data_IF_522727755375
#
_entry.id   IF_522727755375
#
_cell.length_a   1.000
_cell.length_b   1.000
_cell.length_c   1.000
_cell.angle_alpha   90.00
_cell.angle_beta   90.00
_cell.angle_gamma   90.00
#
_symmetry.space_group_name_H-M   'P 1'
#
loop_
_entity.id
_entity.type
_entity.pdbx_description
1 polymer ?
#
# COMPACT_ATOMS: atom_id res chain seq x y z
N UNK A 1 19.56 38.64 72.73
CA UNK A 1 18.83 39.29 71.51
C UNK A 1 19.94 38.92 70.36
N UNK A 2 21.39 39.06 70.56
CA UNK A 2 21.99 38.38 69.36
C UNK A 2 21.63 36.66 68.71
N UNK A 3 21.20 36.19 69.58
CA UNK A 3 20.93 34.66 69.00
C UNK A 3 19.43 34.72 68.15
N UNK A 4 18.76 35.33 68.46
CA UNK A 4 17.46 35.75 67.73
C UNK A 4 17.10 36.40 66.59
N UNK A 5 18.63 37.02 66.58
CA UNK A 5 18.84 38.01 65.20
C UNK A 5 19.30 37.29 64.44
N UNK A 6 20.42 36.50 64.70
CA UNK A 6 20.90 35.28 63.64
C UNK A 6 20.01 34.05 63.05
N UNK A 7 19.20 33.65 64.08
CA UNK A 7 18.01 32.68 63.57
C UNK A 7 16.83 33.04 62.75
N UNK A 8 16.79 34.82 62.94
CA UNK A 8 16.05 35.38 62.28
C UNK A 8 16.54 35.37 60.56
N UNK A 9 17.84 36.15 60.92
CA UNK A 9 18.71 35.74 59.50
C UNK A 9 18.52 34.26 59.10
N UNK A 10 18.93 33.65 59.45
CA UNK A 10 18.68 32.38 58.70
C UNK A 10 17.50 31.64 58.62
N UNK A 11 16.66 31.99 58.80
CA UNK A 11 15.23 31.82 58.32
C UNK A 11 14.97 32.83 57.10
N UNK A 12 15.49 34.20 56.94
CA UNK A 12 15.33 35.21 55.72
C UNK A 12 15.96 33.88 54.74
N UNK A 13 17.56 33.61 55.09
CA UNK A 13 17.94 33.63 53.39
C UNK A 13 17.49 32.15 53.16
N UNK A 14 17.36 30.81 53.88
CA UNK A 14 15.62 30.03 53.89
C UNK A 14 14.87 30.61 53.20
N UNK A 15 14.03 31.27 53.49
CA UNK A 15 13.15 31.93 52.70
C UNK A 15 13.12 32.60 51.46
N UNK A 16 14.48 33.49 51.22
CA UNK A 16 14.96 33.52 49.72
C UNK A 16 15.45 32.28 48.94
N UNK A 17 16.49 31.50 49.23
CA UNK A 17 16.80 30.51 48.84
C UNK A 17 15.30 29.51 47.95
N UNK A 18 14.17 29.38 48.89
CA UNK A 18 13.00 28.73 48.45
C UNK A 18 12.08 29.45 47.88
N UNK A 19 12.24 30.90 47.84
CA UNK A 19 11.46 31.49 47.04
C UNK A 19 11.86 31.36 45.16
N UNK A 20 13.42 31.69 45.44
CA UNK A 20 14.17 31.13 44.27
C UNK A 20 13.96 30.18 43.67
N UNK A 21 13.86 29.02 43.94
CA UNK A 21 13.51 27.32 43.93
C UNK A 21 12.17 27.42 43.16
N UNK A 22 10.69 28.01 43.67
CA UNK A 22 9.66 27.79 43.47
C UNK A 22 9.39 28.83 41.91
N UNK A 23 9.95 30.24 42.12
CA UNK A 23 10.16 30.34 41.25
C UNK A 23 10.62 29.86 39.61
N UNK A 24 11.81 28.83 39.54
CA UNK A 24 12.47 28.07 38.51
C UNK A 24 11.23 27.14 38.75
N UNK A 25 10.88 26.70 39.27
CA UNK A 25 9.99 25.23 39.09
C UNK A 25 8.72 25.83 38.44
N UNK A 26 7.98 27.29 38.79
CA UNK A 26 6.82 27.99 38.02
C UNK A 26 7.44 28.07 36.88
N UNK A 27 8.28 28.67 36.61
CA UNK A 27 8.89 28.98 34.88
C UNK A 27 9.62 27.28 34.02
N UNK A 28 9.59 26.46 34.87
CA UNK A 28 9.93 25.15 34.35
C UNK A 28 8.54 24.39 33.80
N UNK A 29 7.28 24.62 34.84
CA UNK A 29 6.23 24.13 34.53
C UNK A 29 5.39 24.87 33.51
N UNK A 30 5.58 26.16 33.39
CA UNK A 30 5.06 27.18 32.16
C UNK A 30 5.49 26.52 30.93
N UNK A 31 7.11 25.85 30.87
CA UNK A 31 7.38 25.89 29.52
C UNK A 31 6.89 24.59 29.31
N UNK A 32 6.18 23.29 30.08
CA UNK A 32 5.91 22.07 29.87
C UNK A 32 4.89 22.19 29.44
N UNK A 33 3.69 23.50 30.06
CA UNK A 33 3.03 23.48 29.33
C UNK A 33 2.49 23.84 28.15
N UNK A 34 3.44 24.83 27.70
CA UNK A 34 3.55 25.16 26.50
C UNK A 34 3.88 24.14 25.52
N UNK A 35 5.01 22.91 25.89
CA UNK A 35 5.37 21.83 25.14
C UNK A 35 3.78 21.05 24.73
N UNK A 36 3.33 21.08 26.19
CA UNK A 36 2.01 19.78 25.74
C UNK A 36 1.41 20.42 24.88
N UNK A 37 0.73 21.61 25.03
CA UNK A 37 0.09 22.36 24.13
C UNK A 37 0.40 22.07 22.56
N UNK A 38 1.80 22.45 22.57
CA UNK A 38 2.45 22.29 21.31
C UNK A 38 2.15 20.94 20.78
N UNK A 39 2.41 19.62 21.60
CA UNK A 39 2.10 17.99 21.18
C UNK A 39 0.74 18.11 20.65
N UNK A 40 -0.34 18.44 21.60
CA UNK A 40 -1.38 18.57 21.14
C UNK A 40 -2.31 19.19 20.03
N UNK A 41 -2.04 20.10 19.56
CA UNK A 41 -2.13 20.35 18.28
C UNK A 41 -1.25 19.36 17.08
N UNK A 42 -0.52 19.13 16.89
CA UNK A 42 0.46 18.17 16.31
C UNK A 42 -0.32 16.33 16.63
N UNK A 43 -0.77 16.56 16.90
CA UNK A 43 -1.24 15.05 17.30
C UNK A 43 -2.86 15.33 16.76
N UNK A 44 -3.91 16.58 16.80
CA UNK A 44 -4.98 16.62 16.22
C UNK A 44 -4.89 17.62 14.98
N UNK A 45 -3.77 17.53 14.94
CA UNK A 45 -3.27 17.90 12.80
C UNK A 45 -3.20 16.21 12.28
N UNK A 46 -2.80 15.04 13.06
CA UNK A 46 -2.16 13.87 12.66
C UNK A 46 -3.52 13.57 13.11
N UNK A 47 -4.35 13.53 14.05
CA UNK A 47 -5.48 13.04 13.56
C UNK A 47 -6.82 12.89 12.38
N UNK A 48 -6.51 14.11 12.08
CA UNK A 48 -7.41 15.08 11.02
C UNK A 48 -6.80 14.45 9.27
N UNK A 49 -5.43 14.16 9.15
CA UNK A 49 -5.10 13.78 8.23
C UNK A 49 -5.31 12.62 7.87
N UNK A 50 -5.03 11.03 8.73
CA UNK A 50 -5.53 9.88 8.75
C UNK A 50 -6.81 10.04 7.89
N UNK A 51 -7.80 10.85 9.37
CA UNK A 51 -9.24 10.42 8.56
C UNK A 51 -9.45 11.05 7.75
N UNK A 52 -8.48 11.44 6.85
CA UNK A 52 -8.53 12.30 5.66
C UNK A 52 -8.16 11.25 4.60
N UNK A 53 -7.54 10.31 4.92
CA UNK A 53 -6.71 9.05 4.32
C UNK A 53 -7.44 7.95 4.61
N UNK A 54 -8.19 7.92 5.45
CA UNK A 54 -8.78 6.50 5.81
C UNK A 54 -10.25 7.10 5.06
N UNK A 55 -10.91 8.26 4.77
CA UNK A 55 -11.84 8.28 3.67
C UNK A 55 -11.16 8.06 2.47
N UNK A 56 -10.24 8.42 1.99
CA UNK A 56 -9.62 8.63 0.23
C UNK A 56 -9.32 6.57 0.30
N UNK A 57 -8.92 6.10 0.95
CA UNK A 57 -8.62 4.88 1.51
C UNK A 57 -10.38 3.91 1.21
N UNK A 58 -11.18 4.17 1.76
CA UNK A 58 -12.31 3.94 1.77
C UNK A 58 -13.18 4.39 0.83
N UNK A 59 -13.14 5.03 -0.09
CA UNK A 59 -13.33 5.47 -1.44
C UNK A 59 -12.61 5.31 -2.44
N UNK A 60 -11.77 4.55 -2.17
CA UNK A 60 -10.65 3.81 -3.56
C UNK A 60 -12.09 2.86 -4.16
N UNK A 61 -13.06 3.17 -5.00
CA UNK A 61 -14.08 1.81 -5.40
C UNK A 61 -13.46 0.61 -5.56
N UNK A 62 -13.40 -0.24 -4.74
CA UNK A 62 -13.50 -1.62 -4.91
C UNK A 62 -14.02 -2.23 -6.35
N UNK A 63 -14.94 -1.39 -6.50
CA UNK A 63 -16.25 -1.36 -7.93
C UNK A 63 -15.08 -1.19 -8.79
N UNK A 64 -14.50 -0.08 -8.74
CA UNK A 64 -13.57 0.18 -10.16
C UNK A 64 -12.62 -0.81 -10.35
N UNK A 65 -11.74 -1.17 -9.23
CA UNK A 65 -10.74 -1.99 -9.28
C UNK A 65 -11.29 -2.97 -9.82
N UNK A 66 -12.50 -3.87 -9.46
CA UNK A 66 -13.62 -5.30 -9.38
C UNK A 66 -13.37 -4.72 -11.30
N UNK A 67 -14.29 -3.92 -11.79
CA UNK A 67 -14.65 -3.67 -13.21
C UNK A 67 -13.65 -4.01 -13.87
N UNK A 68 -12.56 -3.04 -13.88
CA UNK A 68 -10.57 -3.00 -14.21
C UNK A 68 -10.27 -4.41 -14.40
N UNK A 69 -10.23 -5.26 -13.42
CA UNK A 69 -10.00 -6.57 -12.95
C UNK A 69 -11.22 -7.37 -14.01
N UNK A 70 -11.86 -7.62 -14.10
CA UNK A 70 -12.97 -8.18 -15.14
C UNK A 70 -12.39 -7.59 -16.30
N UNK A 71 -12.57 -6.56 -16.87
CA UNK A 71 -12.58 -6.55 -17.83
C UNK A 71 -10.82 -6.63 -18.63
N UNK A 72 -10.02 -7.04 -17.50
CA UNK A 72 -8.86 -7.72 -18.07
C UNK A 72 -8.82 -9.17 -18.15
N UNK A 73 -9.87 -10.12 -18.23
CA UNK A 73 -9.75 -10.98 -17.35
C UNK A 73 -10.60 -11.22 -18.84
N UNK A 74 -11.84 -10.49 -19.57
CA UNK A 74 -12.54 -10.56 -20.19
C UNK A 74 -11.36 -10.22 -21.88
N UNK A 75 -10.92 -9.52 -21.92
CA UNK A 75 -9.82 -9.20 -23.07
C UNK A 75 -8.66 -10.08 -22.96
N UNK A 76 -7.87 -10.81 -21.69
CA UNK A 76 -7.06 -11.66 -21.67
C UNK A 76 -7.96 -13.20 -22.54
N UNK A 77 -8.85 -13.77 -22.51
CA UNK A 77 -10.07 -14.59 -22.49
C UNK A 77 -10.16 -14.68 -24.22
N UNK A 78 -10.48 -12.87 -24.82
CA UNK A 78 -10.81 -12.31 -25.96
C UNK A 78 -9.32 -12.67 -26.82
N UNK A 79 -8.23 -12.78 -26.28
CA UNK A 79 -6.85 -13.04 -26.97
C UNK A 79 -6.41 -14.37 -26.91
N UNK A 80 -7.41 -15.12 -26.08
CA UNK A 80 -6.88 -16.46 -26.73
C UNK A 80 -8.29 -17.22 -26.94
N UNK A 81 -9.22 -17.05 -27.65
CA UNK A 81 -10.25 -17.24 -28.13
C UNK A 81 -10.17 -18.06 -29.37
N UNK A 82 -8.97 -17.47 -30.11
CA UNK A 82 -8.30 -18.02 -31.39
C UNK A 82 -6.91 -19.32 -31.09
N UNK A 83 -6.74 -19.04 -29.84
CA UNK A 83 -5.24 -19.75 -29.72
C UNK A 83 -6.00 -21.58 -29.30
N UNK A 84 -5.25 -22.67 -29.54
CA UNK A 84 -5.00 -23.45 -29.22
C UNK A 84 -3.45 -24.38 -28.68
N UNK A 85 -4.07 -24.74 -27.71
CA UNK A 85 -2.57 -25.34 -27.29
C UNK A 85 -2.72 -26.74 -27.69
N UNK A 86 -1.66 -27.46 -27.84
CA UNK A 86 -1.84 -28.45 -28.44
C UNK A 86 -0.39 -29.78 -27.13
N UNK A 87 -0.75 -30.56 -26.22
CA UNK A 87 -0.19 -31.40 -25.65
C UNK A 87 0.29 -32.46 -26.25
N UNK A 88 1.51 -33.11 -25.79
CA UNK A 88 2.16 -34.33 -26.57
C UNK A 88 2.88 -34.81 -27.72
N UNK A 89 2.93 -33.59 -28.22
CA UNK A 89 3.92 -33.68 -29.52
C UNK A 89 5.53 -34.04 -29.55
N UNK A 90 5.88 -34.80 -30.07
CA UNK A 90 7.24 -35.14 -29.70
C UNK A 90 7.90 -34.13 -30.45
N UNK A 91 9.23 -33.98 -29.18
CA UNK A 91 10.31 -32.44 -29.45
C UNK A 91 11.26 -32.80 -31.04
N UNK A 92 10.67 -33.25 -31.75
CA UNK A 92 11.76 -33.64 -33.20
C UNK A 92 10.74 -32.75 -34.35
N UNK A 93 9.77 -32.61 -33.78
CA UNK A 93 8.48 -31.66 -35.05
C UNK A 93 9.55 -30.09 -35.42
N UNK A 94 10.28 -29.91 -34.09
CA UNK A 94 10.84 -28.51 -34.28
C UNK A 94 11.21 -28.10 -35.70
N UNK A 95 11.06 -27.52 -36.78
CA UNK A 95 10.75 -27.38 -38.11
C UNK A 95 10.55 -27.77 -39.44
N UNK A 96 9.24 -28.59 -38.62
CA UNK A 96 8.16 -28.93 -39.93
C UNK A 96 7.37 -28.20 -40.10
N UNK A 97 6.87 -28.15 -41.34
CA UNK A 97 5.39 -27.09 -41.26
C UNK A 97 4.67 -27.66 -40.43
N UNK A 98 4.55 -27.15 -39.35
CA UNK A 98 3.09 -27.20 -38.34
C UNK A 98 1.82 -27.01 -38.99
N UNK A 99 1.44 -26.13 -40.25
CA UNK A 99 0.61 -26.11 -40.53
C UNK A 99 0.00 -27.40 -41.38
N UNK A 100 1.17 -28.08 -42.22
CA UNK A 100 1.07 -29.46 -42.70
C UNK A 100 0.58 -30.87 -42.03
N UNK A 101 0.90 -30.32 -40.57
CA UNK A 101 0.66 -31.76 -39.80
C UNK A 101 -1.13 -31.77 -39.35
N UNK A 102 -1.20 -29.75 -38.76
CA UNK A 102 -2.62 -29.61 -38.50
C UNK A 102 -3.02 -29.67 -39.41
N UNK A 103 -3.71 -29.63 -40.39
CA UNK A 103 -4.56 -30.11 -41.79
C UNK A 103 -5.10 -31.30 -41.79
N UNK A 104 -3.50 -32.35 -41.55
CA UNK A 104 -3.97 -33.65 -41.63
C UNK A 104 -4.33 -34.13 -40.24
N UNK A 105 -3.98 -33.33 -39.20
CA UNK A 105 -4.71 -34.23 -38.05
C UNK A 105 -6.25 -33.99 -37.40
N UNK A 106 -6.02 -32.49 -37.23
CA UNK A 106 -7.54 -31.72 -37.00
C UNK A 106 -8.92 -32.51 -37.63
N UNK A 107 -9.07 -32.61 -38.83
CA UNK A 107 -9.48 -33.54 -40.18
C UNK A 107 -9.92 -34.67 -39.50
N UNK A 108 -9.00 -35.66 -39.18
CA UNK A 108 -8.82 -36.90 -38.91
C UNK A 108 -9.04 -37.18 -37.42
N UNK A 109 -9.08 -36.43 -36.06
CA UNK A 109 -9.25 -36.36 -34.80
C UNK A 109 -11.08 -35.96 -35.05
N UNK A 110 -11.60 -34.50 -35.56
CA UNK A 110 -12.66 -33.88 -35.43
C UNK A 110 -13.93 -34.48 -36.38
N UNK A 111 -13.48 -35.22 -37.27
CA UNK A 111 -14.68 -35.70 -38.47
C UNK A 111 -14.75 -34.48 -39.03
N UNK A 112 -14.08 -33.10 -39.24
CA UNK A 112 -13.88 -32.03 -40.20
C UNK A 112 -13.76 -32.23 -41.44
N UNK A 113 -13.91 -31.91 -42.40
CA UNK A 113 -13.45 -31.28 -43.75
C UNK A 113 -13.17 -29.42 -43.43
N UNK A 114 -11.70 -29.42 -43.48
CA UNK A 114 -11.68 -28.05 -43.69
C UNK A 114 -12.12 -27.46 -45.25
N UNK A 115 -12.93 -26.83 -45.07
CA UNK A 115 -12.99 -25.67 -46.21
C UNK A 115 -11.96 -24.52 -46.12
N UNK A 116 -11.68 -23.94 -47.56
CA UNK A 116 -10.13 -23.91 -47.77
C UNK A 116 -9.13 -22.34 -47.04
N UNK A 117 -9.75 -21.87 -45.85
CA UNK A 117 -9.15 -20.96 -45.02
C UNK A 117 -8.31 -21.09 -44.12
N UNK A 118 -7.76 -22.35 -43.66
CA UNK A 118 -6.73 -22.61 -42.49
C UNK A 118 -5.83 -21.84 -42.40
N UNK A 119 -5.87 -20.26 -41.86
CA UNK A 119 -4.50 -19.60 -41.51
C UNK A 119 -4.36 -19.76 -40.08
N UNK A 120 -2.68 -19.86 -40.23
CA UNK A 120 -2.49 -19.90 -38.81
C UNK A 120 -1.71 -18.54 -38.90
N UNK A 121 -1.64 -17.78 -37.94
CA UNK A 121 -1.40 -16.07 -37.32
C UNK A 121 -0.03 -16.69 -37.08
N UNK A 122 0.53 -17.67 -35.82
CA UNK A 122 1.57 -17.85 -35.28
C UNK A 122 1.35 -18.87 -34.39
N UNK A 123 2.85 -19.57 -34.25
CA UNK A 123 2.66 -20.77 -33.42
C UNK A 123 4.02 -20.19 -33.11
N UNK A 124 4.28 -20.99 -31.10
CA UNK A 124 5.26 -21.02 -30.34
C UNK A 124 5.28 -22.08 -29.56
N UNK A 125 6.46 -22.96 -29.11
CA UNK A 125 6.32 -23.68 -28.35
C UNK A 125 6.34 -23.00 -26.65
#
# INVERSE_FOLDING_TARGET
MERILLDVTAVGCGLEYMNTKISALADETKHICTHITGFQGRVEGMELRLTAEEDRLSNVPDSELLYLWDKLMDLEDQSHRHNFSFFGFPELVEGADIKVILKGLIPSLAGLTFTPSFELQWAHR
#
